data_IF_707100498191
#
_entry.id   IF_707100498191
#
_cell.length_a   1.000
_cell.length_b   1.000
_cell.length_c   1.000
_cell.angle_alpha   90.00
_cell.angle_beta   90.00
_cell.angle_gamma   90.00
#
_symmetry.space_group_name_H-M   'P 1'
#
loop_
_entity.id
_entity.type
_entity.pdbx_description
1 polymer ?
#
# COMPACT_ATOMS: atom_id res chain seq x y z
N UNK A 1 -9.66 18.03 -3.81
CA UNK A 1 -10.55 19.15 -3.44
C UNK A 1 -10.14 19.83 -1.71
N UNK A 2 -10.35 20.82 -1.91
CA UNK A 2 -10.21 21.96 -1.00
C UNK A 2 -11.12 21.62 0.55
N UNK A 3 -11.04 20.61 1.64
CA UNK A 3 -11.70 20.13 3.00
C UNK A 3 -11.56 18.43 3.48
N UNK A 4 -10.67 18.10 2.54
CA UNK A 4 -10.26 16.01 3.00
C UNK A 4 -8.56 16.50 3.37
N UNK A 5 -8.01 15.58 3.99
CA UNK A 5 -6.67 15.02 3.97
C UNK A 5 -6.64 13.42 3.39
N UNK A 6 -6.00 13.69 2.71
CA UNK A 6 -5.90 11.93 2.14
C UNK A 6 -4.48 11.65 3.08
N UNK A 7 -4.40 10.53 3.46
CA UNK A 7 -3.32 10.07 4.56
C UNK A 7 -2.95 8.83 3.37
N UNK A 8 -2.27 8.76 3.00
CA UNK A 8 -1.49 7.91 1.71
C UNK A 8 -0.19 6.75 2.72
N UNK A 9 -1.03 5.02 2.55
CA UNK A 9 0.15 4.45 2.61
C UNK A 9 1.09 3.83 1.29
N UNK A 10 2.20 4.45 2.07
CA UNK A 10 3.72 4.05 1.13
C UNK A 10 4.03 2.41 1.56
N UNK A 11 4.23 2.07 0.51
CA UNK A 11 5.34 0.57 0.65
C UNK A 11 7.11 1.32 1.00
N UNK A 12 6.84 1.63 2.57
CA UNK A 12 7.96 1.68 3.44
C UNK A 12 8.59 1.12 3.76
N UNK A 13 8.14 0.31 3.96
CA UNK A 13 8.59 -0.97 5.15
C UNK A 13 8.17 -2.33 4.44
N UNK A 14 9.62 -3.13 4.48
CA UNK A 14 9.37 -4.49 3.69
C UNK A 14 8.57 -5.58 4.22
N UNK A 15 7.55 -6.16 3.69
CA UNK A 15 6.90 -7.86 3.82
C UNK A 15 7.78 -8.34 5.03
N UNK A 16 8.93 -8.78 4.46
CA UNK A 16 9.86 -9.09 4.92
C UNK A 16 11.22 -9.32 4.96
N UNK A 17 12.29 -9.77 5.18
CA UNK A 17 13.97 -9.77 5.50
C UNK A 17 14.18 -10.77 6.04
N UNK A 18 15.11 -11.41 5.51
CA UNK A 18 16.05 -12.31 5.49
C UNK A 18 17.18 -12.16 4.93
N UNK A 19 18.25 -13.46 4.80
CA UNK A 19 19.13 -14.03 4.81
C UNK A 19 19.02 -15.75 3.76
N UNK A 20 19.69 -15.44 2.75
CA UNK A 20 19.81 -16.59 1.90
C UNK A 20 20.50 -18.07 2.15
N UNK A 21 20.64 -19.01 2.51
CA UNK A 21 21.22 -20.68 3.16
C UNK A 21 21.25 -21.57 2.62
N UNK A 22 20.68 -21.03 1.05
CA UNK A 22 21.07 -22.01 0.32
C UNK A 22 22.47 -22.12 -0.59
N UNK A 23 22.65 -22.94 -1.59
CA UNK A 23 23.64 -22.66 -2.33
C UNK A 23 24.19 -21.56 -3.03
N UNK A 24 25.79 -21.47 -3.36
CA UNK A 24 25.92 -20.38 -4.27
C UNK A 24 25.68 -20.38 -5.48
N UNK A 25 25.32 -19.47 -6.37
CA UNK A 25 24.59 -19.14 -7.77
C UNK A 25 23.35 -20.02 -7.97
N UNK A 26 22.39 -19.74 -7.20
CA UNK A 26 20.94 -20.35 -6.86
C UNK A 26 20.03 -19.13 -7.94
N UNK A 27 19.25 -19.58 -8.96
CA UNK A 27 18.16 -19.02 -9.45
C UNK A 27 17.01 -19.46 -8.17
N UNK A 28 17.32 -19.92 -6.63
CA UNK A 28 16.23 -20.47 -5.95
C UNK A 28 16.63 -19.17 -4.51
N UNK A 29 16.19 -18.67 -4.18
CA UNK A 29 16.11 -18.03 -2.98
C UNK A 29 15.71 -19.50 -1.71
N UNK A 30 16.70 -19.38 -1.02
CA UNK A 30 16.33 -20.59 0.24
C UNK A 30 16.80 -20.10 1.89
N UNK A 31 15.49 -20.00 2.13
CA UNK A 31 15.82 -19.54 3.94
C UNK A 31 14.50 -20.26 4.69
N UNK A 32 15.33 -21.90 5.58
CA UNK A 32 14.59 -22.87 6.14
C UNK A 32 13.76 -21.76 7.17
N UNK A 33 13.80 -20.18 7.89
CA UNK A 33 13.56 -20.01 8.71
C UNK A 33 12.53 -18.74 8.54
N UNK A 34 12.28 -18.79 7.13
CA UNK A 34 11.32 -17.23 6.73
C UNK A 34 10.14 -17.50 6.59
N UNK A 35 9.37 -18.59 6.15
CA UNK A 35 8.06 -18.97 6.33
C UNK A 35 7.47 -18.33 5.56
N UNK A 36 8.05 -18.05 3.86
CA UNK A 36 7.53 -17.11 3.03
C UNK A 36 6.21 -17.07 2.54
N UNK A 37 5.27 -18.35 2.18
CA UNK A 37 3.65 -17.80 2.00
C UNK A 37 3.12 -17.57 3.24
N UNK A 38 3.46 -18.10 4.68
CA UNK A 38 2.93 -18.30 5.63
C UNK A 38 3.23 -16.68 5.90
N UNK A 39 4.15 -15.82 5.99
CA UNK A 39 4.34 -14.95 6.17
C UNK A 39 3.39 -13.27 4.89
N UNK A 40 2.87 -14.11 3.58
CA UNK A 40 1.99 -13.97 2.59
C UNK A 40 2.81 -13.01 1.79
N UNK A 41 3.95 -13.66 1.20
CA UNK A 41 4.58 -14.06 -0.24
C UNK A 41 3.37 -14.25 -1.35
N UNK A 42 2.71 -13.70 -2.01
CA UNK A 42 2.25 -13.69 -3.38
C UNK A 42 3.00 -13.29 -4.64
N UNK A 43 1.98 -13.75 -5.35
CA UNK A 43 3.13 -13.72 -7.01
C UNK A 43 2.88 -12.33 -7.25
N UNK A 44 3.60 -11.37 -7.80
CA UNK A 44 4.03 -9.98 -8.42
C UNK A 44 4.71 -9.04 -7.08
N UNK A 45 4.85 -9.46 -6.21
CA UNK A 45 5.69 -8.74 -5.29
C UNK A 45 7.60 -8.64 -5.67
N UNK A 46 7.73 -7.46 -5.34
CA UNK A 46 9.17 -7.43 -5.22
C UNK A 46 9.84 -7.68 -4.42
N UNK A 47 11.15 -8.83 -5.09
CA UNK A 47 12.13 -8.96 -4.24
C UNK A 47 13.67 -8.36 -4.69
N UNK A 48 14.38 -8.30 -3.64
CA UNK A 48 15.96 -7.81 -3.54
C UNK A 48 16.63 -8.27 -3.19
N UNK A 49 17.58 -8.45 -3.70
CA UNK A 49 19.00 -9.15 -3.38
C UNK A 49 19.83 -7.96 -2.66
N UNK A 50 19.72 -7.76 -1.82
CA UNK A 50 20.86 -6.29 -1.42
C UNK A 50 22.06 -6.33 -1.06
N UNK A 51 22.75 -7.86 -1.28
CA UNK A 51 24.08 -7.80 -1.48
C UNK A 51 24.21 -7.63 -2.95
N UNK A 52 23.90 -8.31 -3.63
CA UNK A 52 24.62 -8.37 -4.84
C UNK A 52 24.00 -6.65 -5.87
N UNK A 53 22.71 -6.14 -5.01
CA UNK A 53 21.68 -5.12 -6.00
C UNK A 53 20.91 -5.72 -7.09
N UNK A 54 20.58 -6.62 -7.14
CA UNK A 54 19.80 -7.09 -7.97
C UNK A 54 18.19 -7.31 -7.72
N UNK A 55 17.20 -7.13 -8.49
CA UNK A 55 15.92 -6.83 -8.19
C UNK A 55 15.17 -8.29 -9.00
N UNK A 56 13.83 -8.73 -8.69
CA UNK A 56 12.56 -9.30 -9.38
C UNK A 56 11.67 -9.38 -8.88
N UNK A 57 10.40 -9.30 -9.90
CA UNK A 57 9.06 -9.75 -9.48
C UNK A 57 9.06 -11.29 -9.05
N UNK A 58 8.36 -12.24 -8.11
CA UNK A 58 7.94 -13.30 -7.61
C UNK A 58 6.84 -13.74 -9.50
N UNK A 59 7.39 -14.51 -10.04
CA UNK A 59 6.78 -14.80 -11.16
C UNK A 59 5.53 -15.59 -10.66
N UNK A 60 4.00 -15.66 -11.54
CA UNK A 60 2.83 -16.32 -11.37
C UNK A 60 3.33 -18.03 -11.39
N UNK A 61 2.53 -18.59 -10.65
CA UNK A 61 2.52 -19.94 -10.10
C UNK A 61 2.67 -20.23 -8.68
N UNK A 62 2.23 -21.13 -8.11
CA UNK A 62 1.82 -22.15 -7.12
C UNK A 62 3.16 -22.25 -6.27
N UNK A 63 4.18 -22.77 -7.13
CA UNK A 63 5.17 -23.53 -7.36
C UNK A 63 6.41 -22.50 -6.64
N UNK A 64 6.53 -21.55 -7.06
CA UNK A 64 7.20 -20.60 -7.22
C UNK A 64 7.80 -20.18 -5.55
N UNK A 65 6.70 -20.51 -4.70
CA UNK A 65 6.75 -20.11 -3.33
C UNK A 65 6.46 -20.92 -2.36
N UNK A 66 7.37 -21.34 -1.53
CA UNK A 66 6.61 -22.71 -0.18
C UNK A 66 6.99 -21.83 0.88
N UNK A 67 7.11 -22.22 2.22
CA UNK A 67 7.73 -21.51 3.03
C UNK A 67 8.89 -21.55 3.50
N UNK A 68 9.90 -22.41 2.59
CA UNK A 68 11.07 -21.97 2.58
C UNK A 68 11.65 -21.96 1.04
N UNK A 69 11.08 -21.78 0.45
CA UNK A 69 11.73 -21.52 -0.87
C UNK A 69 11.19 -20.36 -1.64
N UNK A 70 11.75 -19.96 -2.80
CA UNK A 70 11.28 -18.96 -3.56
C UNK A 70 12.33 -18.52 -4.53
N UNK A 71 11.18 -19.00 -5.82
CA UNK A 71 12.02 -18.54 -7.17
C UNK A 71 11.54 -17.22 -7.67
N UNK A 72 12.90 -16.46 -7.98
CA UNK A 72 12.90 -15.45 -8.59
C UNK A 72 14.00 -15.19 -9.86
N UNK A 73 13.40 -14.26 -11.13
CA UNK A 73 14.67 -13.97 -12.01
C UNK A 73 14.73 -12.56 -11.30
N UNK A 74 15.93 -12.74 -10.90
CA UNK A 74 16.71 -11.39 -10.57
C UNK A 74 17.28 -10.77 -11.74
N UNK A 75 17.41 -9.64 -11.70
CA UNK A 75 18.19 -8.70 -13.02
C UNK A 75 18.53 -7.53 -12.31
N UNK A 76 19.51 -6.47 -13.22
CA UNK A 76 20.04 -5.03 -12.93
C UNK A 76 21.05 -5.26 -11.59
N UNK A 77 21.78 -6.17 -11.11
CA UNK A 77 22.77 -6.66 -9.83
C UNK A 77 24.05 -6.99 -10.74
N UNK A 78 24.89 -7.24 -10.30
CA UNK A 78 26.08 -7.67 -10.51
C UNK A 78 26.03 -8.85 -11.09
N UNK A 79 25.61 -10.03 -10.02
CA UNK A 79 25.31 -11.62 -10.30
C UNK A 79 24.32 -12.03 -10.96
N UNK A 80 23.31 -11.31 -10.26
CA UNK A 80 21.80 -11.78 -10.76
C UNK A 80 21.36 -12.99 -10.53
N UNK A 81 22.01 -13.82 -9.19
CA UNK A 81 21.71 -14.69 -8.50
C UNK A 81 21.60 -14.83 -7.19
N UNK A 82 21.40 -15.83 -6.35
CA UNK A 82 21.79 -15.57 -4.89
C UNK A 82 22.76 -16.89 -4.41
N UNK A 83 23.42 -15.85 -3.65
CA UNK A 83 25.30 -16.77 -3.48
C UNK A 83 24.66 -16.60 -1.39
N UNK A 84 25.01 -17.78 -0.92
CA UNK A 84 25.07 -18.21 0.07
C UNK A 84 25.36 -16.68 1.17
N UNK A 85 24.54 -16.57 1.98
CA UNK A 85 24.58 -15.30 3.23
C UNK A 85 24.40 -14.00 2.12
N UNK A 86 23.85 -14.20 1.02
CA UNK A 86 23.08 -12.61 0.82
C UNK A 86 21.54 -12.53 1.48
N UNK A 87 21.58 -11.06 1.59
CA UNK A 87 20.66 -10.73 2.42
C UNK A 87 19.23 -10.09 1.13
N UNK A 88 18.47 -10.53 1.64
CA UNK A 88 16.78 -10.13 0.88
C UNK A 88 16.48 -8.64 1.55
N UNK A 89 15.35 -8.25 0.74
CA UNK A 89 14.22 -7.39 1.32
C UNK A 89 12.87 -8.05 0.44
N UNK A 90 12.07 -8.12 0.73
CA UNK A 90 10.41 -8.42 -0.32
C UNK A 90 9.58 -7.43 0.14
N UNK A 91 9.26 -6.70 -0.95
CA UNK A 91 8.17 -5.66 -0.35
C UNK A 91 7.05 -6.47 -0.55
N UNK A 92 5.60 -5.59 -0.20
CA UNK A 92 4.16 -5.66 -0.21
C UNK A 92 3.80 -5.22 -1.24
N UNK A 93 4.05 -4.80 -2.25
CA UNK A 93 4.08 -4.58 -3.97
C UNK A 93 5.06 -4.99 -4.52
N UNK A 94 4.66 -4.88 -5.96
CA UNK A 94 5.65 -5.31 -7.10
C UNK A 94 6.53 -3.71 -7.48
N UNK A 95 6.56 -2.86 -7.02
CA UNK A 95 7.72 -2.21 -7.36
C UNK A 95 7.78 -0.81 -6.05
N UNK A 96 8.90 -1.01 -5.70
CA UNK A 96 9.56 0.38 -5.09
C UNK A 96 8.31 1.31 -4.37
N UNK A 97 8.09 2.16 -2.94
CA UNK A 97 7.46 3.23 -2.71
C UNK A 97 6.55 3.33 -3.23
N UNK A 98 5.69 1.74 -4.40
CA UNK A 98 4.30 2.25 -4.59
C UNK A 98 3.13 2.58 -3.53
N UNK A 99 2.20 3.23 -3.63
CA UNK A 99 1.17 3.30 -3.03
C UNK A 99 0.36 1.80 -2.40
N UNK A 100 0.35 1.93 -0.78
CA UNK A 100 -0.28 0.55 -1.13
C UNK A 100 -2.12 0.63 -0.96
N UNK A 101 -2.18 2.02 -0.27
CA UNK A 101 -3.50 2.42 -0.10
C UNK A 101 -3.65 3.69 0.63
N UNK A 102 -4.63 4.43 0.75
CA UNK A 102 -5.12 5.48 1.30
C UNK A 102 -5.96 5.85 2.08
N UNK A 103 -6.49 6.87 3.03
CA UNK A 103 -7.61 6.86 3.56
C UNK A 103 -7.95 8.36 3.39
N UNK A 104 -9.21 9.16 2.91
CA UNK A 104 -9.82 10.33 3.25
C UNK A 104 -10.32 10.47 4.82
N UNK A 105 -9.82 11.77 5.30
CA UNK A 105 -10.44 11.95 6.56
C UNK A 105 -11.09 13.44 6.39
N UNK A 106 -12.29 13.73 6.89
CA UNK A 106 -12.96 14.90 6.58
C UNK A 106 -12.93 15.80 7.48
N UNK A 107 -11.93 16.69 7.56
CA UNK A 107 -11.81 17.84 8.42
C UNK A 107 -12.27 18.23 9.28
N UNK A 108 -13.87 18.79 8.92
CA UNK A 108 -14.70 18.96 9.71
C UNK A 108 -15.23 18.27 10.87
N UNK A 109 -15.31 17.01 10.83
CA UNK A 109 -15.61 16.10 11.65
C UNK A 109 -14.35 14.75 12.35
N UNK A 110 -13.47 15.09 11.46
CA UNK A 110 -12.70 13.86 11.59
C UNK A 110 -12.48 12.71 11.81
N UNK A 111 -13.63 12.34 10.72
CA UNK A 111 -14.42 10.85 10.45
C UNK A 111 -13.46 10.43 9.41
N UNK A 112 -12.73 8.68 9.40
CA UNK A 112 -12.18 8.31 8.06
C UNK A 112 -13.39 7.66 7.08
N UNK A 113 -13.52 7.56 5.92
CA UNK A 113 -13.98 8.01 4.45
C UNK A 113 -13.63 7.15 3.25
N UNK A 114 -14.33 6.87 3.04
CA UNK A 114 -13.97 6.83 1.20
C UNK A 114 -14.41 7.70 0.56
N UNK A 115 -14.00 7.97 -0.85
CA UNK A 115 -13.65 9.22 -1.25
C UNK A 115 -14.65 9.03 -2.44
N UNK A 116 -15.74 8.23 -2.34
CA UNK A 116 -16.97 8.46 -3.12
C UNK A 116 -18.17 8.89 -2.08
N UNK A 117 -18.09 9.12 -0.71
CA UNK A 117 -18.56 9.32 0.33
C UNK A 117 -17.93 10.69 0.43
N UNK A 118 -17.34 11.31 -0.35
CA UNK A 118 -17.27 12.67 -0.20
C UNK A 118 -17.36 13.87 -1.25
N UNK A 119 -17.87 14.68 -0.93
CA UNK A 119 -18.31 15.67 -1.70
C UNK A 119 -17.58 17.01 -1.45
N UNK A 120 -16.69 17.33 -2.06
CA UNK A 120 -15.63 18.27 -1.53
C UNK A 120 -15.20 18.66 -0.19
N UNK A 121 -14.79 17.71 0.35
CA UNK A 121 -14.61 17.47 2.16
C UNK A 121 -15.56 17.18 2.93
N UNK A 122 -17.04 17.02 2.50
CA UNK A 122 -18.08 16.96 3.34
C UNK A 122 -18.78 15.59 2.88
N UNK A 123 -19.43 14.90 4.09
CA UNK A 123 -20.06 13.54 3.62
C UNK A 123 -21.97 14.23 3.00
N UNK A 124 -21.46 13.46 2.03
CA UNK A 124 -23.03 13.72 0.95
C UNK A 124 -24.37 13.53 2.26
N UNK A 125 -24.54 12.88 3.28
CA UNK A 125 -25.26 13.66 4.27
C UNK A 125 -25.20 14.57 5.39
N UNK A 126 -24.42 14.74 5.50
CA UNK A 126 -23.91 16.03 6.17
C UNK A 126 -24.12 17.81 5.53
N UNK A 127 -24.31 17.33 4.00
CA UNK A 127 -24.29 18.85 2.86
C UNK A 127 -25.31 19.17 3.46
N UNK A 128 -25.53 20.44 3.87
CA UNK A 128 -26.44 21.58 4.90
C UNK A 128 -27.27 21.75 3.19
N UNK A 129 -28.90 21.68 3.24
CA UNK A 129 -29.19 21.97 2.64
C UNK A 129 -29.77 23.60 2.10
N UNK A 130 -29.07 24.44 2.43
CA UNK A 130 -29.02 25.62 2.36
C UNK A 130 -27.28 26.06 2.37
N UNK A 131 -26.38 25.18 1.68
CA UNK A 131 -24.96 25.33 1.34
C UNK A 131 -24.73 25.72 0.11
N UNK A 132 -25.83 25.82 -0.91
CA UNK A 132 -25.52 26.24 -1.90
C UNK A 132 -26.51 27.60 -2.46
N UNK A 133 -26.84 28.73 -1.36
CA UNK A 133 -27.69 29.44 -1.57
C UNK A 133 -28.95 29.24 -1.92
N UNK A 134 -29.56 28.15 -2.20
CA UNK A 134 -30.93 27.68 -2.45
C UNK A 134 -31.38 28.00 -1.03
N UNK A 135 -31.73 28.72 -0.45
CA UNK A 135 -32.72 29.59 0.25
C UNK A 135 -33.82 28.44 0.17
N UNK A 136 -34.34 27.76 0.37
CA UNK A 136 -35.67 26.50 1.02
C UNK A 136 -35.71 26.72 2.17
N UNK A 137 -36.77 27.97 2.35
CA UNK A 137 -36.60 28.18 3.85
C UNK A 137 -37.84 26.74 3.68
N UNK A 138 -38.01 25.79 4.86
CA UNK A 138 -39.16 25.45 5.25
C UNK A 138 -40.08 26.37 6.03
N UNK A 139 -41.50 25.87 6.24
CA UNK A 139 -42.11 26.59 6.57
C UNK A 139 -42.54 26.58 8.44
N UNK A 140 -41.54 27.77 9.17
CA UNK A 140 -41.90 27.75 10.56
C UNK A 140 -40.44 28.06 11.29
N UNK A 141 -39.20 28.71 10.55
CA UNK A 141 -37.81 28.91 11.12
C UNK A 141 -38.18 30.44 11.34
N UNK A 142 -37.42 30.83 12.33
CA UNK A 142 -37.69 32.34 12.22
C UNK A 142 -36.81 33.26 11.71
N UNK A 143 -37.28 34.57 11.18
CA UNK A 143 -36.45 35.01 10.34
C UNK A 143 -35.41 35.59 10.92
N UNK A 144 -34.32 36.06 10.61
CA UNK A 144 -33.38 36.87 11.08
C UNK A 144 -33.62 38.38 10.93
N UNK A 145 -34.41 39.06 11.94
CA UNK A 145 -35.00 40.54 11.68
C UNK A 145 -33.31 41.07 12.14
N UNK A 146 -32.75 41.25 10.72
CA UNK A 146 -32.21 42.39 10.35
C UNK A 146 -32.90 43.73 11.18
N UNK A 147 -32.12 44.00 12.23
CA UNK A 147 -32.47 45.49 12.75
C UNK A 147 -31.86 46.77 12.51
N UNK A 148 -32.15 47.41 11.55
CA UNK A 148 -32.28 48.47 11.18
C UNK A 148 -30.97 49.17 12.02
#
# INVERSE_FOLDING_TARGET
MPGAVRETHIDDEYLMTGTHKGPDNSSVLFDPEADFRSNGCIEGLLVKNTTDGSTGNIPAGVTNITETTLTVTLAGGTGNVWDIGDTYEIYKTGTEDSEISHIYTDRRFGQKVIRDNLIHGILPEDRDIDEEDRNVFGPGQPEYSRKK
#
